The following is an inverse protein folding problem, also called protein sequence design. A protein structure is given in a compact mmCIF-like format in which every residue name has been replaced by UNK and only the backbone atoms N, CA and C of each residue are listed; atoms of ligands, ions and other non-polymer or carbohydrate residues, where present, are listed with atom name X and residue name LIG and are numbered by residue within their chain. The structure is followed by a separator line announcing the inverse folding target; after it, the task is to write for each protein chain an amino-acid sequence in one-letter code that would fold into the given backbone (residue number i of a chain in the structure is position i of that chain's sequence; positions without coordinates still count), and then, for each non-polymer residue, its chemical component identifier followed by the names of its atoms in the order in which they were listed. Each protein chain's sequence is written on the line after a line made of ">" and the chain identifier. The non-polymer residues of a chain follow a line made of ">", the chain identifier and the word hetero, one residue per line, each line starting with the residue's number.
data_IF_702321342495
#
_entry.id   IF_702321342495
#
_cell.length_a   1.000
_cell.length_b   1.000
_cell.length_c   1.000
_cell.angle_alpha   90.00
_cell.angle_beta   90.00
_cell.angle_gamma   90.00
#
_symmetry.space_group_name_H-M   'P 1'
#
loop_
_entity.id
_entity.type
_entity.pdbx_description
1 polymer ?
#
# COMPACT_ATOMS: atom_id res chain seq x y z
N UNK A 1 -6.71 3.61 -18.68
CA UNK A 1 -6.13 3.35 -17.06
C UNK A 1 -5.03 4.63 -16.21
N UNK A 2 -5.48 4.40 -15.85
CA UNK A 2 -4.80 5.50 -14.44
C UNK A 2 -3.53 4.69 -14.31
N UNK A 3 -2.84 5.40 -13.11
CA UNK A 3 -1.71 4.96 -12.65
C UNK A 3 -1.72 5.62 -11.40
N UNK A 4 -2.04 5.02 -10.07
CA UNK A 4 -1.82 5.36 -8.50
C UNK A 4 -0.52 5.31 -7.79
N UNK A 5 0.20 6.38 -7.75
CA UNK A 5 1.69 6.70 -6.60
C UNK A 5 0.83 6.15 -5.39
N UNK A 6 1.15 5.08 -4.43
CA UNK A 6 0.88 4.64 -3.47
C UNK A 6 2.60 4.87 -2.75
N UNK A 7 1.99 5.23 -1.46
CA UNK A 7 3.19 5.93 -0.17
C UNK A 7 3.22 5.63 1.52
N UNK A 8 3.80 4.73 1.49
CA UNK A 8 3.60 4.33 2.89
C UNK A 8 3.90 5.51 3.60
N UNK A 9 2.84 6.45 4.65
CA UNK A 9 3.52 7.69 4.99
C UNK A 9 4.03 6.87 6.76
N UNK A 10 3.66 6.25 6.85
CA UNK A 10 3.53 5.67 8.86
C UNK A 10 3.52 4.25 8.54
N UNK A 11 4.30 4.00 9.70
CA UNK A 11 4.93 2.30 9.77
C UNK A 11 3.69 1.45 10.28
N UNK A 12 3.92 0.35 9.71
CA UNK A 12 3.06 -0.88 10.47
C UNK A 12 3.03 -1.59 11.72
N UNK A 13 4.38 -0.79 12.54
CA UNK A 13 4.28 -1.29 13.57
C UNK A 13 3.07 -1.25 14.60
N UNK A 14 2.50 -1.57 15.19
CA UNK A 14 1.66 -1.76 16.50
C UNK A 14 0.05 -1.49 15.44
N UNK A 15 0.40 -1.82 14.31
CA UNK A 15 -0.93 -1.79 13.11
C UNK A 15 -1.77 -3.50 13.18
N UNK A 16 -2.96 -4.08 12.80
CA UNK A 16 -3.70 -5.34 12.66
C UNK A 16 -2.37 -5.93 11.55
N UNK A 17 -2.39 -7.02 11.65
CA UNK A 17 -1.00 -8.04 10.90
C UNK A 17 -1.83 -8.12 9.91
N UNK A 18 -2.93 -7.91 9.15
CA UNK A 18 -3.83 -7.52 8.15
C UNK A 18 -3.18 -6.93 7.19
N UNK A 19 -3.43 -5.35 7.97
CA UNK A 19 -2.50 -4.12 7.24
C UNK A 19 -1.48 -4.33 7.00
N UNK A 20 -0.50 -5.19 7.83
CA UNK A 20 0.98 -5.34 7.56
C UNK A 20 1.14 -6.19 6.48
N UNK A 21 0.00 -7.03 6.11
CA UNK A 21 -0.24 -7.86 4.88
C UNK A 21 0.07 -7.33 3.66
N UNK A 22 -1.24 -6.20 3.70
CA UNK A 22 -1.90 -5.30 2.60
C UNK A 22 -0.44 -4.45 2.11
N UNK A 23 0.31 -4.38 3.41
CA UNK A 23 1.00 -3.38 3.10
C UNK A 23 2.70 -4.02 2.02
N UNK A 24 2.48 -5.12 3.01
CA UNK A 24 3.69 -6.34 2.02
C UNK A 24 3.07 -6.16 0.66
N UNK A 25 1.75 -6.62 0.57
CA UNK A 25 1.52 -7.11 -0.73
C UNK A 25 1.74 -5.88 -2.12
N UNK A 26 1.60 -4.86 -1.50
CA UNK A 26 1.66 -3.45 -2.31
C UNK A 26 2.90 -3.43 -2.60
N UNK A 27 3.79 -4.13 -2.06
CA UNK A 27 5.55 -3.47 -2.07
C UNK A 27 5.99 -2.65 -1.37
N UNK A 28 5.63 -2.27 -0.17
CA UNK A 28 6.10 -1.06 0.48
C UNK A 28 6.35 -1.68 1.79
N UNK A 29 7.69 -1.67 1.70
CA UNK A 29 9.30 -2.13 2.68
C UNK A 29 9.13 -1.17 3.75
N UNK A 30 8.91 0.29 3.63
CA UNK A 30 10.27 1.16 4.09
C UNK A 30 9.17 2.38 4.26
N UNK A 31 9.66 3.42 5.24
CA UNK A 31 8.88 4.72 4.79
C UNK A 31 8.82 5.67 4.40
N UNK A 32 7.91 6.30 3.85
CA UNK A 32 8.19 7.35 2.79
C UNK A 32 8.33 6.12 1.70
N UNK A 33 8.56 5.03 1.11
CA UNK A 33 8.70 4.53 0.31
C UNK A 33 7.24 5.16 -1.03
N UNK A 34 7.38 5.04 -2.38
CA UNK A 34 6.70 4.88 -3.31
C UNK A 34 6.57 4.11 -4.23
N UNK A 35 5.52 3.91 -4.61
CA UNK A 35 4.96 2.12 -5.62
C UNK A 35 4.19 2.87 -6.24
N UNK A 36 4.35 2.74 -7.92
CA UNK A 36 3.18 3.10 -8.74
C UNK A 36 2.48 1.67 -9.01
N UNK A 37 1.73 1.65 -8.92
CA UNK A 37 0.37 0.84 -9.35
C UNK A 37 -0.66 1.16 -10.50
N UNK A 38 -0.97 0.23 -11.11
CA UNK A 38 -2.39 0.23 -12.30
C UNK A 38 -3.69 0.42 -11.45
N UNK A 39 -4.16 1.58 -11.94
CA UNK A 39 -5.69 2.05 -11.08
C UNK A 39 -6.99 0.96 -11.47
N UNK A 40 -7.15 -0.66 -10.40
CA UNK A 40 -7.81 -1.26 -10.36
C UNK A 40 -8.52 -1.64 -9.21
N UNK A 41 -9.48 -1.84 -9.47
CA UNK A 41 -10.58 -2.18 -8.06
C UNK A 41 -10.24 -2.59 -6.77
N UNK A 42 -9.37 -3.67 -7.19
CA UNK A 42 -8.38 -4.26 -5.94
C UNK A 42 -7.46 -3.71 -5.44
N UNK A 43 -6.32 -2.23 -6.30
CA UNK A 43 -5.75 -2.12 -5.52
C UNK A 43 -6.54 -0.92 -4.55
N UNK A 44 -7.77 -0.41 -5.49
CA UNK A 44 -8.35 0.40 -4.36
C UNK A 44 -8.76 -0.21 -3.11
N UNK A 45 -9.43 -1.33 -3.41
CA UNK A 45 -9.78 -2.17 -2.51
C UNK A 45 -8.31 -2.29 -0.95
N UNK A 46 -7.48 -2.33 -1.57
CA UNK A 46 -6.49 -2.76 -0.69
C UNK A 46 -5.68 -1.59 0.19
N UNK A 47 -6.49 -0.10 -0.46
CA UNK A 47 -6.16 1.38 0.12
C UNK A 47 -6.94 1.78 0.67
N UNK A 48 -7.95 1.61 0.71
CA UNK A 48 -9.29 1.33 1.80
C UNK A 48 -9.33 0.93 2.94
#
# INVERSE_FOLDING_TARGET
>A
MGKLRITLKKSTIGRPPRQGQTVRALGLRKIRQSVIHEDNPQIRGMVA
#
